data_IF_426270948832
#
_entry.id   IF_426270948832
#
_cell.length_a   1.000
_cell.length_b   1.000
_cell.length_c   1.000
_cell.angle_alpha   90.00
_cell.angle_beta   90.00
_cell.angle_gamma   90.00
#
_symmetry.space_group_name_H-M   'P 1'
#
loop_
_entity.id
_entity.type
_entity.pdbx_description
1 polymer ?
#
# COMPACT_ATOMS: atom_id res chain seq x y z
N UNK A 1 0.69 17.90 -13.08
CA UNK A 1 1.16 17.81 -12.21
C UNK A 1 0.32 18.32 -11.53
N UNK A 2 0.84 17.52 -9.98
CA UNK A 2 -0.10 18.04 -8.57
C UNK A 2 0.06 19.19 -8.34
N UNK A 3 -1.37 19.92 -7.38
CA UNK A 3 -0.94 20.88 -6.81
C UNK A 3 0.32 21.07 -6.05
N UNK A 4 0.49 20.59 -5.42
CA UNK A 4 1.78 19.77 -4.35
C UNK A 4 3.49 19.79 -5.18
N UNK A 5 3.21 19.75 -6.97
CA UNK A 5 4.05 19.86 -7.57
C UNK A 5 4.57 18.53 -7.31
N UNK A 6 4.15 17.21 -7.38
CA UNK A 6 4.62 16.09 -7.66
C UNK A 6 4.31 14.83 -9.02
N UNK A 7 5.00 14.37 -9.20
CA UNK A 7 4.91 13.40 -10.24
C UNK A 7 4.22 12.30 -9.84
N UNK A 8 4.03 11.76 -8.44
CA UNK A 8 3.64 10.49 -8.40
C UNK A 8 3.61 10.19 -6.72
N UNK A 9 1.97 10.11 -6.91
CA UNK A 9 1.85 9.80 -5.59
C UNK A 9 1.93 8.22 -4.70
N UNK A 10 1.79 8.33 -3.32
CA UNK A 10 2.04 7.25 -2.57
C UNK A 10 1.22 6.85 -1.86
N UNK A 11 0.13 6.26 -1.86
CA UNK A 11 -1.07 5.96 -1.11
C UNK A 11 -0.66 4.97 0.02
N UNK A 12 -0.83 5.01 0.94
CA UNK A 12 -0.69 3.82 2.18
C UNK A 12 -1.89 3.21 1.83
N UNK A 13 -2.01 1.79 1.73
CA UNK A 13 -2.81 0.93 1.38
C UNK A 13 -4.31 0.79 2.60
N UNK A 14 -5.21 1.47 2.04
CA UNK A 14 -6.68 1.53 2.64
C UNK A 14 -7.13 0.73 2.23
N UNK A 15 -8.69 0.42 2.98
CA UNK A 15 -9.91 -0.21 2.15
C UNK A 15 -10.01 0.21 1.23
N UNK A 16 -10.10 -0.86 0.06
CA UNK A 16 -10.64 -0.39 -1.47
C UNK A 16 -11.30 0.36 -1.39
N UNK A 17 -12.58 0.59 -0.97
CA UNK A 17 -13.41 1.99 -0.90
C UNK A 17 -12.55 2.97 -0.72
N UNK A 18 -11.57 3.24 -0.08
CA UNK A 18 -11.12 4.86 0.15
C UNK A 18 -9.71 5.31 -0.68
N UNK A 19 -9.53 3.81 -1.15
CA UNK A 19 -8.27 3.90 -2.27
C UNK A 19 -9.17 4.12 -3.46
N UNK A 20 -10.20 3.43 -4.01
CA UNK A 20 -10.90 3.89 -4.95
C UNK A 20 -11.23 5.70 -5.05
N UNK A 21 -11.62 6.03 -4.20
CA UNK A 21 -12.55 6.87 -4.42
C UNK A 21 -10.77 8.39 -4.10
N UNK A 22 -10.22 7.89 -3.41
CA UNK A 22 -8.88 8.96 -3.37
C UNK A 22 -8.47 8.74 -5.03
N UNK A 23 -8.09 7.44 -5.61
CA UNK A 23 -7.52 7.68 -7.19
C UNK A 23 -8.47 8.64 -7.74
N UNK A 24 -9.85 8.17 -7.92
CA UNK A 24 -10.73 9.29 -8.50
C UNK A 24 -10.22 10.53 -8.65
N UNK A 25 -9.96 10.98 -7.14
CA UNK A 25 -9.66 12.64 -7.13
C UNK A 25 -8.73 12.73 -7.23
N UNK A 26 -7.57 12.12 -7.18
CA UNK A 26 -6.05 12.55 -7.25
C UNK A 26 -5.83 13.03 -8.78
N UNK A 27 -4.65 13.83 -8.60
CA UNK A 27 -4.62 14.58 -9.98
C UNK A 27 -3.03 13.70 -10.48
N UNK A 28 -2.28 12.86 -11.61
CA UNK A 28 -1.45 12.58 -12.14
C UNK A 28 -1.81 10.40 -11.43
N UNK A 29 -0.21 10.31 -11.44
CA UNK A 29 -0.06 9.07 -10.89
C UNK A 29 -0.01 8.40 -9.56
N UNK A 30 -0.73 6.98 -9.02
CA UNK A 30 -0.82 7.11 -7.82
C UNK A 30 -0.38 5.41 -7.41
N UNK A 31 0.28 5.21 -6.68
CA UNK A 31 0.81 3.96 -6.13
C UNK A 31 0.31 3.42 -4.78
N UNK A 32 0.31 2.19 -4.54
CA UNK A 32 -0.31 1.54 -3.42
C UNK A 32 1.56 1.24 -2.86
N UNK A 33 1.50 1.66 -1.41
CA UNK A 33 2.55 1.72 -0.74
C UNK A 33 2.83 0.46 0.23
N UNK A 34 2.13 0.16 0.91
CA UNK A 34 1.44 -0.73 1.72
C UNK A 34 0.02 -1.15 2.10
N UNK A 35 -0.26 -2.58 1.23
CA UNK A 35 -1.69 -2.98 1.77
C UNK A 35 -2.16 -3.79 2.53
N UNK A 36 -3.08 -4.12 3.21
CA UNK A 36 -3.90 -5.58 4.24
C UNK A 36 -3.48 -6.34 3.81
N UNK A 37 -2.41 -7.32 4.75
CA UNK A 37 -2.09 -8.42 4.69
C UNK A 37 -2.79 -9.48 5.77
N UNK A 38 -3.21 -10.73 5.03
CA UNK A 38 -4.18 -11.20 6.64
C UNK A 38 -3.39 -11.99 7.05
N UNK A 39 -1.98 -12.69 6.83
CA UNK A 39 -1.00 -13.43 7.59
C UNK A 39 -0.41 -12.15 8.53
N UNK A 40 -0.47 -11.10 8.00
CA UNK A 40 0.27 -10.05 9.23
C UNK A 40 -0.90 -9.43 9.90
N UNK A 41 -2.19 -9.92 10.24
CA UNK A 41 -3.16 -9.61 10.83
C UNK A 41 -3.93 -7.85 10.59
N UNK A 42 -4.10 -7.62 9.29
CA UNK A 42 -4.01 -6.47 8.50
C UNK A 42 -2.80 -5.40 9.19
N UNK A 43 -1.53 -5.57 9.36
CA UNK A 43 -0.92 -4.81 9.49
C UNK A 43 -0.04 -4.52 8.16
N UNK A 44 0.05 -3.51 8.01
CA UNK A 44 0.62 -3.41 6.17
C UNK A 44 2.31 -3.56 6.36
N UNK A 45 2.51 -3.37 7.68
CA UNK A 45 4.32 -2.66 7.57
C UNK A 45 4.81 -3.79 8.85
N UNK A 46 3.95 -4.69 9.49
CA UNK A 46 4.54 -5.62 10.45
C UNK A 46 5.36 -6.88 9.37
N UNK A 47 5.89 -6.97 8.15
CA UNK A 47 6.55 -7.89 7.34
C UNK A 47 8.15 -6.98 7.33
N UNK A 48 8.11 -5.53 7.48
CA UNK A 48 9.12 -4.99 7.79
C UNK A 48 10.05 -5.13 8.93
N UNK A 49 9.27 -5.91 10.38
CA UNK A 49 9.96 -5.96 11.69
C UNK A 49 10.36 -7.91 11.95
N UNK A 50 9.30 -8.29 10.81
CA UNK A 50 9.43 -10.03 11.04
C UNK A 50 9.94 -10.31 10.25
N UNK A 51 10.21 -11.80 10.81
CA UNK A 51 11.01 -12.66 9.39
C UNK A 51 9.86 -13.19 8.17
N UNK A 52 9.12 -11.98 8.13
CA UNK A 52 8.19 -12.31 6.98
C UNK A 52 8.62 -13.03 5.92
N UNK A 53 9.70 -12.29 5.12
CA UNK A 53 10.34 -12.81 4.05
C UNK A 53 10.79 -14.48 3.94
N UNK A 54 10.69 -14.88 4.91
CA UNK A 54 11.56 -16.43 5.02
C UNK A 54 10.34 -16.83 5.04
N UNK A 55 8.57 -16.58 5.30
CA UNK A 55 7.95 -17.24 5.31
C UNK A 55 7.50 -17.13 3.16
N UNK A 56 7.51 -15.98 2.59
CA UNK A 56 7.98 -15.88 1.09
C UNK A 56 8.76 -16.72 0.36
N UNK A 57 9.74 -17.21 0.62
CA UNK A 57 10.57 -18.15 0.48
C UNK A 57 10.59 -19.72 0.29
N UNK A 58 9.71 -20.02 1.33
CA UNK A 58 9.19 -21.17 1.40
C UNK A 58 7.78 -21.29 1.55
N UNK A 59 6.69 -20.90 1.32
CA UNK A 59 5.01 -20.87 1.47
C UNK A 59 5.09 -22.52 2.12
N UNK A 60 4.52 -22.25 3.42
CA UNK A 60 3.53 -23.82 3.46
C UNK A 60 2.29 -23.89 2.77
#
# INVERSE_FOLDING_TARGET
MSDAGVELNILPGLCVAHSSLVMRNLEGPATMLAVKDRMLGNKPLAALHSSYSNFLKKPV
#
